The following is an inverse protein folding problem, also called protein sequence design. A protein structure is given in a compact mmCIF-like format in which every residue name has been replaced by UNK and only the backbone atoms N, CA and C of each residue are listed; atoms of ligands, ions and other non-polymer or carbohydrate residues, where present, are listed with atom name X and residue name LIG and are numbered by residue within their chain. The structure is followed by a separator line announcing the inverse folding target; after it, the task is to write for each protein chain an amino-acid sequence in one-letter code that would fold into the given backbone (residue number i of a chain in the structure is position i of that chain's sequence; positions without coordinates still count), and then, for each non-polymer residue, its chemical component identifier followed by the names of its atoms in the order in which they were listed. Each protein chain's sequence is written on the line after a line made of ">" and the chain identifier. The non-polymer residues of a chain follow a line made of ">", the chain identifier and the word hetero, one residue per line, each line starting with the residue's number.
data_IF_787291043394
#
_entry.id   IF_787291043394
#
_cell.length_a   1.000
_cell.length_b   1.000
_cell.length_c   1.000
_cell.angle_alpha   90.00
_cell.angle_beta   90.00
_cell.angle_gamma   90.00
#
_symmetry.space_group_name_H-M   'P 1'
#
loop_
_entity.id
_entity.type
_entity.pdbx_description
1 polymer ?
#
# COMPACT_ATOMS: atom_id res chain seq x y z
N UNK A 1 -18.98 -7.96 8.11
CA UNK A 1 -18.26 -7.14 9.22
C UNK A 1 -17.35 -6.48 8.79
N UNK A 2 -17.71 -5.03 8.41
CA UNK A 2 -17.09 -4.01 7.72
C UNK A 2 -15.88 -3.65 8.85
N UNK A 3 -14.65 -3.53 7.91
CA UNK A 3 -13.39 -3.42 9.00
C UNK A 3 -12.92 -1.73 8.55
N UNK A 4 -12.64 -0.83 9.14
CA UNK A 4 -12.11 -0.07 9.62
C UNK A 4 -10.82 0.54 9.41
N UNK A 5 -9.98 1.01 8.41
CA UNK A 5 -8.77 0.94 8.53
C UNK A 5 -8.23 2.47 8.60
N UNK A 6 -7.36 2.84 9.48
CA UNK A 6 -6.42 4.14 9.44
C UNK A 6 -5.66 4.72 7.56
N UNK A 7 -5.56 5.17 7.10
CA UNK A 7 -5.62 5.81 6.12
C UNK A 7 -4.10 6.82 6.38
N UNK A 8 -2.87 6.42 5.88
CA UNK A 8 -1.97 7.67 5.97
C UNK A 8 -0.64 7.82 4.86
N UNK A 9 -0.33 8.74 4.30
CA UNK A 9 0.58 8.73 2.86
C UNK A 9 1.99 9.01 3.27
N UNK A 10 2.17 8.89 4.78
CA UNK A 10 3.87 9.11 5.42
C UNK A 10 3.38 8.71 6.99
N UNK A 11 3.66 7.23 7.09
CA UNK A 11 3.52 6.43 8.56
C UNK A 11 4.89 6.80 8.76
N UNK A 12 5.23 7.33 9.77
CA UNK A 12 6.45 6.90 10.10
C UNK A 12 7.05 6.56 11.97
N UNK A 13 6.97 5.50 12.64
CA UNK A 13 7.59 5.32 13.88
C UNK A 13 6.28 5.19 14.98
N UNK A 14 4.77 4.68 14.29
CA UNK A 14 3.55 4.54 14.81
C UNK A 14 2.96 5.76 14.82
N UNK A 15 3.12 6.73 13.99
CA UNK A 15 2.47 8.29 13.64
C UNK A 15 2.36 8.53 12.57
N UNK A 16 0.93 9.27 12.06
CA UNK A 16 1.16 9.55 10.44
C UNK A 16 1.51 10.80 10.58
N UNK A 17 2.40 11.62 9.38
CA UNK A 17 2.62 12.60 9.52
C UNK A 17 1.75 13.53 8.00
N UNK A 18 1.53 12.64 7.36
CA UNK A 18 0.90 13.32 6.11
C UNK A 18 -0.70 12.08 5.60
N UNK A 19 -1.61 13.42 5.11
CA UNK A 19 -3.03 12.67 4.98
C UNK A 19 -3.55 11.52 6.05
N UNK A 20 -3.50 12.02 7.40
CA UNK A 20 -4.45 10.64 7.97
C UNK A 20 -5.75 10.81 7.76
N UNK A 21 -6.49 9.76 7.39
CA UNK A 21 -7.79 9.95 7.51
C UNK A 21 -7.87 8.12 7.93
N UNK A 22 -9.11 7.77 7.64
CA UNK A 22 -10.03 6.48 7.80
C UNK A 22 -10.90 5.97 6.56
N UNK A 23 -10.60 4.61 6.05
CA UNK A 23 -11.41 4.34 5.11
C UNK A 23 -12.05 2.97 5.45
N UNK A 24 -13.71 2.51 5.14
CA UNK A 24 -14.10 1.46 5.69
C UNK A 24 -13.96 0.15 4.47
N UNK A 25 -13.69 -0.85 4.64
CA UNK A 25 -14.03 -1.97 3.62
C UNK A 25 -14.91 -3.12 4.60
N UNK A 26 -15.95 -3.18 3.21
CA UNK A 26 -17.12 -3.76 3.95
C UNK A 26 -16.92 -5.18 3.28
N UNK A 27 -16.20 -5.63 2.35
CA UNK A 27 -15.32 -7.03 1.89
C UNK A 27 -14.23 -7.04 1.35
N UNK A 28 -13.06 -7.55 1.81
CA UNK A 28 -11.61 -7.68 1.48
C UNK A 28 -10.94 -8.19 1.95
N UNK A 29 -9.25 -8.02 1.79
CA UNK A 29 -8.39 -8.16 2.37
C UNK A 29 -7.96 -6.72 3.73
N UNK A 30 -8.54 -6.37 3.64
CA UNK A 30 -8.70 -5.18 4.96
C UNK A 30 -7.67 -3.88 4.99
N UNK A 31 -7.16 -4.47 5.86
CA UNK A 31 -5.61 -3.14 5.73
C UNK A 31 -4.64 -3.16 5.04
N UNK A 32 -4.20 -2.55 4.61
CA UNK A 32 -2.93 -2.37 3.49
C UNK A 32 -1.87 -1.64 4.64
N UNK A 33 -0.44 -1.89 4.51
CA UNK A 33 0.34 -1.37 4.30
C UNK A 33 1.52 -1.83 3.39
N UNK A 34 1.94 -0.12 2.75
CA UNK A 34 3.10 -0.22 1.62
C UNK A 34 4.19 0.69 1.75
N UNK A 35 5.37 -0.15 1.49
CA UNK A 35 6.48 0.56 2.09
C UNK A 35 7.21 1.14 0.55
N UNK A 36 7.84 2.15 0.47
CA UNK A 36 8.46 2.78 -0.74
C UNK A 36 9.53 2.53 -0.37
N UNK A 37 10.21 2.44 -1.34
CA UNK A 37 11.57 2.05 -1.21
C UNK A 37 12.14 2.90 -2.74
N UNK A 38 13.23 3.37 -3.02
CA UNK A 38 14.12 4.33 -3.83
C UNK A 38 15.42 3.73 -3.71
N UNK A 39 16.36 3.65 -4.90
CA UNK A 39 16.96 3.28 -5.24
C UNK A 39 17.80 4.63 -5.77
N UNK A 40 19.15 4.28 -5.01
CA UNK A 40 20.47 5.37 -5.44
C UNK A 40 20.91 4.63 -6.01
N UNK A 41 21.68 5.18 -7.23
CA UNK A 41 23.46 4.63 -7.81
C UNK A 41 24.30 4.18 -6.90
N UNK A 42 24.22 4.85 -5.95
CA UNK A 42 25.77 5.43 -5.23
C UNK A 42 25.92 4.82 -3.87
N UNK A 43 23.93 4.11 -3.23
CA UNK A 43 23.64 4.30 -1.77
C UNK A 43 22.75 2.86 -2.31
N UNK A 44 22.31 1.95 -2.87
CA UNK A 44 21.45 1.19 -2.92
C UNK A 44 20.13 0.92 -2.70
N UNK A 45 19.39 0.26 -2.25
CA UNK A 45 18.09 0.50 -1.64
C UNK A 45 17.65 1.42 -0.20
N UNK A 46 17.04 2.36 -0.16
CA UNK A 46 16.10 3.39 1.06
C UNK A 46 15.15 3.35 0.89
N UNK A 47 14.85 2.92 1.92
CA UNK A 47 13.05 2.92 2.56
C UNK A 47 13.14 4.55 2.73
N UNK A 48 12.18 4.50 1.58
CA UNK A 48 11.80 6.47 1.58
C UNK A 48 10.11 6.72 2.73
N UNK A 49 9.40 6.13 2.35
CA UNK A 49 8.35 6.37 3.51
C UNK A 49 7.60 4.91 3.40
N UNK A 50 6.33 4.78 4.63
CA UNK A 50 5.11 3.88 4.72
C UNK A 50 3.80 4.62 4.25
N UNK A 51 3.06 3.75 3.65
CA UNK A 51 1.86 4.51 3.32
C UNK A 51 0.87 3.38 3.86
N UNK A 52 -0.27 3.95 4.45
CA UNK A 52 -1.46 2.65 5.72
C UNK A 52 -2.87 3.39 4.34
N UNK A 53 -3.48 1.78 3.75
CA UNK A 53 -4.57 2.51 2.98
C UNK A 53 -5.35 1.28 3.28
N UNK A 54 -6.73 1.40 2.57
CA UNK A 54 -7.42 -0.28 2.25
C UNK A 54 -7.23 -0.74 1.30
N UNK A 55 -6.73 -2.22 1.32
CA UNK A 55 -7.04 -2.58 -0.07
C UNK A 55 -8.56 -3.31 -0.27
N UNK A 56 -9.01 -3.39 -1.21
CA UNK A 56 -10.08 -3.87 -1.98
C UNK A 56 -10.08 -5.21 -2.51
N UNK A 57 -11.20 -5.70 -2.27
CA UNK A 57 -11.05 -7.43 -3.74
C UNK A 57 -10.48 -7.08 -5.23
N UNK A 58 -9.38 -8.07 -5.43
CA UNK A 58 -9.51 -7.84 -6.86
C UNK A 58 -9.95 -8.40 -7.23
N UNK A 59 -10.81 -7.74 -8.58
CA UNK A 59 -11.64 -8.20 -9.42
C UNK A 59 -11.17 -9.03 -10.49
N UNK A 60 -11.26 -9.99 -11.26
CA UNK A 60 -10.69 -10.67 -11.87
C UNK A 60 -10.93 -10.17 -13.03
N UNK A 61 -10.56 -9.60 -14.28
CA UNK A 61 -10.86 -9.54 -15.64
C UNK A 61 -10.42 -10.00 -16.63
N UNK A 62 -10.75 -11.08 -17.35
CA UNK A 62 -10.55 -11.63 -18.30
C UNK A 62 -8.95 -11.87 -18.69
N UNK A 63 -7.67 -12.24 -18.26
CA UNK A 63 -6.31 -12.07 -18.40
C UNK A 63 -5.26 -10.85 -17.44
N UNK A 64 -6.05 -10.59 -16.62
CA UNK A 64 -5.32 -9.59 -15.80
C UNK A 64 -5.99 -9.69 -14.05
N UNK A 65 -4.83 -10.06 -13.33
CA UNK A 65 -5.40 -10.07 -11.82
C UNK A 65 -4.92 -7.90 -11.31
N UNK A 66 -5.66 -7.48 -11.89
CA UNK A 66 -5.15 -5.75 -11.28
C UNK A 66 -5.29 -5.66 -10.20
N UNK A 67 -4.47 -6.52 -8.94
CA UNK A 67 -4.15 -6.22 -8.02
C UNK A 67 -3.47 -5.27 -7.98
N UNK A 68 -3.43 -3.84 -7.19
CA UNK A 68 -2.50 -2.83 -7.31
C UNK A 68 -1.56 -3.36 -6.01
N UNK A 69 -1.46 -4.71 -5.55
CA UNK A 69 -0.24 -5.18 -5.02
C UNK A 69 0.78 -5.83 -6.06
N UNK A 70 0.45 -5.77 -7.40
CA UNK A 70 1.49 -6.25 -8.12
C UNK A 70 2.63 -5.89 -8.49
N UNK A 71 2.38 -4.56 -8.64
CA UNK A 71 2.86 -3.09 -9.09
C UNK A 71 4.65 -3.24 -8.84
N UNK A 72 4.89 -3.56 -7.40
CA UNK A 72 6.52 -3.79 -7.01
C UNK A 72 7.27 -5.25 -7.66
N UNK A 73 6.62 -5.98 -8.16
CA UNK A 73 6.59 -7.14 -8.84
C UNK A 73 7.16 -7.68 -10.08
N UNK A 74 6.37 -6.50 -10.75
CA UNK A 74 7.01 -6.27 -11.98
C UNK A 74 7.92 -5.28 -12.76
N UNK A 75 8.53 -4.20 -11.20
CA UNK A 75 9.75 -3.89 -11.73
C UNK A 75 11.03 -4.77 -11.64
N UNK A 76 10.81 -6.04 -11.13
CA UNK A 76 11.91 -7.09 -10.53
C UNK A 76 12.21 -7.99 -11.98
N UNK A 77 12.03 -7.29 -12.97
CA UNK A 77 12.47 -8.32 -14.56
C UNK A 77 12.49 -7.94 -15.68
#
# INVERSE_FOLDING_TARGET
>A
QATVCMVCKSFKNGHCLKSKGNCTVDSGPGCRTRNFFTFTDTGGWFHYHTELDCSYHCTSHNVSWECEDIYLLLQKS
#
